data_IF_140830371951
#
_entry.id   IF_140830371951
#
_cell.length_a   1.000
_cell.length_b   1.000
_cell.length_c   1.000
_cell.angle_alpha   90.00
_cell.angle_beta   90.00
_cell.angle_gamma   90.00
#
_symmetry.space_group_name_H-M   'P 1'
#
loop_
_entity.id
_entity.type
_entity.pdbx_description
1 polymer ?
#
# COMPACT_ATOMS: atom_id res chain seq x y z
N UNK A 1 22.06 -14.85 18.62
CA UNK A 1 23.05 -15.25 19.49
C UNK A 1 23.53 -13.43 19.79
N UNK A 2 24.00 -13.55 20.97
CA UNK A 2 24.87 -12.21 21.65
C UNK A 2 26.14 -12.34 21.07
N UNK A 3 26.00 -11.96 20.21
CA UNK A 3 27.85 -11.00 19.18
C UNK A 3 28.61 -10.34 20.59
N UNK A 4 29.84 -11.47 20.68
CA UNK A 4 30.77 -11.42 21.77
C UNK A 4 31.64 -9.75 21.18
N UNK A 5 31.08 -8.37 21.61
CA UNK A 5 31.23 -7.15 20.84
C UNK A 5 31.97 -6.67 21.98
N UNK A 6 33.40 -5.77 21.42
CA UNK A 6 34.02 -4.61 22.05
C UNK A 6 33.49 -3.57 22.05
N UNK A 7 33.93 -2.58 22.85
CA UNK A 7 33.55 -1.61 23.18
C UNK A 7 33.86 -0.47 22.09
N UNK A 8 34.13 -1.21 21.00
CA UNK A 8 34.46 0.21 19.50
C UNK A 8 32.81 -0.34 18.67
N UNK A 9 32.72 -1.77 18.73
CA UNK A 9 31.34 -2.20 18.13
C UNK A 9 30.20 -1.80 18.50
N UNK A 10 30.30 -2.03 20.09
CA UNK A 10 28.71 -1.12 20.79
C UNK A 10 28.73 0.37 20.44
N UNK A 11 29.74 1.07 20.64
CA UNK A 11 29.70 2.28 20.35
C UNK A 11 29.07 2.82 18.88
N UNK A 12 29.27 1.91 17.88
CA UNK A 12 29.06 1.51 16.63
C UNK A 12 27.55 1.62 16.56
N UNK A 13 27.02 0.16 16.73
CA UNK A 13 25.62 -0.34 17.51
C UNK A 13 25.14 0.93 18.20
N UNK A 14 25.46 1.70 19.11
CA UNK A 14 24.18 2.92 19.63
C UNK A 14 24.67 4.32 18.31
N UNK A 15 25.70 4.22 18.08
CA UNK A 15 25.40 5.30 16.60
C UNK A 15 23.88 5.03 15.70
N UNK A 16 24.32 3.94 15.22
CA UNK A 16 23.36 3.49 14.29
C UNK A 16 22.08 3.20 14.47
N UNK A 17 21.65 3.09 16.29
CA UNK A 17 20.61 2.69 16.88
C UNK A 17 20.00 4.36 16.77
N UNK A 18 20.78 5.22 17.44
CA UNK A 18 20.00 6.96 17.73
C UNK A 18 20.19 7.46 16.11
N UNK A 19 20.78 7.05 15.08
CA UNK A 19 20.37 7.24 13.42
C UNK A 19 19.03 6.76 13.19
N UNK A 20 19.07 5.65 12.92
CA UNK A 20 17.91 5.10 13.03
C UNK A 20 16.68 5.70 13.59
N UNK A 21 16.76 5.97 15.06
CA UNK A 21 15.73 6.84 16.00
C UNK A 21 15.20 7.97 15.89
N UNK A 22 16.18 9.09 14.90
CA UNK A 22 16.36 10.19 14.84
C UNK A 22 15.90 10.65 13.29
N UNK A 23 16.60 9.61 12.19
CA UNK A 23 16.16 9.79 10.77
C UNK A 23 14.64 8.78 10.30
N UNK A 24 14.88 7.86 10.97
CA UNK A 24 13.47 7.08 10.71
C UNK A 24 12.11 7.28 11.85
N UNK A 25 12.61 6.42 12.97
CA UNK A 25 11.83 6.28 13.53
C UNK A 25 10.66 7.57 14.30
N UNK A 26 11.33 8.77 14.57
CA UNK A 26 10.51 10.36 14.99
C UNK A 26 9.50 10.69 13.93
N UNK A 27 10.25 10.72 12.28
CA UNK A 27 9.39 11.30 11.67
C UNK A 27 8.42 10.41 10.78
N UNK A 28 8.71 9.45 11.07
CA UNK A 28 7.52 8.07 10.72
C UNK A 28 6.58 8.24 11.46
N UNK A 29 6.30 8.27 13.11
CA UNK A 29 5.22 8.86 13.99
C UNK A 29 5.10 9.61 14.04
N UNK A 30 6.18 11.14 13.70
CA UNK A 30 4.89 12.28 13.42
C UNK A 30 4.27 12.36 12.61
N UNK A 31 4.59 11.63 11.59
CA UNK A 31 3.57 11.41 10.17
C UNK A 31 2.65 10.99 10.90
N UNK A 32 2.15 9.65 11.35
CA UNK A 32 0.95 9.13 11.98
C UNK A 32 0.28 9.92 12.66
N UNK A 33 0.90 10.39 13.84
CA UNK A 33 0.60 11.71 14.82
C UNK A 33 -0.09 13.26 13.68
N UNK A 34 0.40 13.40 13.03
CA UNK A 34 -0.03 14.43 11.95
C UNK A 34 -1.38 14.43 11.22
N UNK A 35 -1.62 13.22 10.52
CA UNK A 35 -2.69 12.13 9.68
C UNK A 35 -3.75 12.04 10.85
N UNK A 36 -3.47 11.63 12.08
CA UNK A 36 -4.71 11.50 12.83
C UNK A 36 -4.71 13.17 13.63
N UNK A 37 -4.22 13.94 13.84
CA UNK A 37 -4.51 15.27 14.20
C UNK A 37 -5.50 15.83 13.69
N UNK A 38 -5.15 15.53 12.24
CA UNK A 38 -5.87 16.46 10.77
C UNK A 38 -7.68 15.13 10.74
N UNK A 39 -7.54 14.24 10.46
CA UNK A 39 -8.50 12.99 10.68
C UNK A 39 -9.38 13.12 11.49
N UNK A 40 -8.65 13.24 13.07
CA UNK A 40 -9.84 12.84 14.03
C UNK A 40 -10.29 11.57 14.12
N UNK A 41 -11.65 10.98 14.51
CA UNK A 41 -12.73 9.88 14.36
C UNK A 41 -12.49 9.44 13.00
N UNK A 42 -11.83 10.04 11.82
CA UNK A 42 -12.09 9.64 10.71
C UNK A 42 -10.81 8.54 9.96
N UNK A 43 -9.65 8.86 10.72
CA UNK A 43 -8.38 7.77 10.45
C UNK A 43 -8.66 6.76 9.84
N UNK A 44 -9.85 6.04 10.71
CA UNK A 44 -9.84 4.48 9.89
C UNK A 44 -10.42 4.74 8.34
N UNK A 45 -11.03 5.73 8.18
CA UNK A 45 -11.31 5.85 6.63
C UNK A 45 -10.23 5.60 5.59
N UNK A 46 -8.69 6.19 6.27
CA UNK A 46 -7.52 5.67 5.53
C UNK A 46 -7.29 4.41 5.80
N UNK A 47 -6.53 3.98 4.26
CA UNK A 47 -5.75 2.81 4.16
C UNK A 47 -4.68 2.27 5.14
N UNK A 48 -4.73 1.18 5.00
CA UNK A 48 -3.04 1.12 6.29
C UNK A 48 -2.35 1.30 5.82
N UNK A 49 -2.29 0.78 4.16
CA UNK A 49 -0.90 0.71 3.24
C UNK A 49 -0.56 2.26 3.18
N UNK A 50 -1.85 3.21 3.03
CA UNK A 50 -1.44 4.55 2.81
C UNK A 50 -1.11 5.27 3.45
N UNK A 51 -1.33 4.97 5.09
CA UNK A 51 -0.94 5.55 6.24
C UNK A 51 0.55 5.04 6.75
N UNK A 52 0.63 4.03 6.46
CA UNK A 52 2.42 3.36 6.55
C UNK A 52 3.02 3.83 5.43
N UNK A 53 2.76 3.69 4.49
CA UNK A 53 3.36 4.21 2.91
C UNK A 53 3.64 5.35 2.96
N UNK A 54 2.71 6.65 3.59
CA UNK A 54 3.16 8.16 3.73
C UNK A 54 4.23 8.13 4.72
N UNK A 55 3.81 7.58 6.08
CA UNK A 55 5.12 7.66 7.26
C UNK A 55 6.27 7.40 6.65
N UNK A 56 6.38 6.13 5.76
CA UNK A 56 7.85 5.91 5.89
C UNK A 56 8.04 7.04 4.53
N UNK A 57 7.49 7.28 3.75
CA UNK A 57 8.09 8.59 2.60
C UNK A 57 8.38 9.85 3.72
N UNK A 58 7.95 10.21 4.68
CA UNK A 58 8.95 11.28 5.90
C UNK A 58 9.84 11.22 6.47
N UNK A 59 10.21 9.80 6.16
CA UNK A 59 11.52 9.16 7.20
C UNK A 59 12.99 9.62 6.41
N UNK A 60 14.10 10.25 6.72
CA UNK A 60 14.99 10.92 6.31
C UNK A 60 15.61 10.17 5.36
N UNK A 61 15.31 8.95 5.48
CA UNK A 61 16.66 8.30 5.15
C UNK A 61 15.76 6.79 4.37
N UNK A 62 16.20 6.34 4.11
CA UNK A 62 15.99 4.53 3.74
C UNK A 62 14.84 4.47 2.41
N UNK A 63 14.17 5.54 1.89
CA UNK A 63 13.28 5.65 0.97
C UNK A 63 14.01 4.84 -0.30
N UNK A 64 14.92 5.39 -0.61
CA UNK A 64 15.71 4.83 -2.34
C UNK A 64 15.81 2.96 -2.07
N UNK A 65 16.27 2.59 -0.82
CA UNK A 65 16.18 1.38 -0.54
C UNK A 65 15.05 0.57 -0.41
N UNK A 66 14.16 0.99 0.18
CA UNK A 66 12.71 0.55 -0.14
C UNK A 66 12.21 0.70 -1.30
N UNK A 67 12.73 1.67 -2.37
CA UNK A 67 12.00 1.17 -3.87
C UNK A 67 13.03 0.31 -4.22
N UNK A 68 14.02 -0.12 -4.23
CA UNK A 68 15.10 -1.03 -4.58
C UNK A 68 14.24 -2.20 -3.87
N UNK A 69 14.04 -2.33 -3.56
CA UNK A 69 13.47 -3.97 -2.89
C UNK A 69 12.14 -4.15 -3.67
N UNK A 70 11.08 -3.12 -3.79
CA UNK A 70 10.42 -3.22 -4.41
C UNK A 70 10.57 -3.64 -5.74
N UNK A 71 11.48 -2.91 -6.58
CA UNK A 71 12.11 -3.53 -8.25
C UNK A 71 12.42 -5.13 -8.17
N UNK A 72 13.29 -5.35 -7.34
CA UNK A 72 13.41 -6.72 -6.84
C UNK A 72 12.51 -7.63 -6.48
N UNK A 73 11.30 -6.99 -5.97
CA UNK A 73 10.12 -7.99 -5.31
C UNK A 73 9.03 -8.19 -7.07
N UNK A 74 9.52 -6.79 -7.84
CA UNK A 74 8.51 -7.41 -8.78
C UNK A 74 8.83 -7.63 -9.95
N UNK A 75 10.06 -7.97 -10.34
CA UNK A 75 11.09 -9.09 -11.00
C UNK A 75 10.81 -10.22 -10.78
N UNK A 76 10.87 -11.02 -9.36
CA UNK A 76 10.74 -11.83 -8.80
C UNK A 76 9.12 -12.26 -9.01
N UNK A 77 7.90 -11.68 -9.44
CA UNK A 77 6.80 -11.67 -9.01
C UNK A 77 6.14 -11.50 -7.53
N UNK A 78 6.85 -11.00 -6.60
CA UNK A 78 6.07 -11.57 -5.20
C UNK A 78 5.31 -10.18 -4.68
N UNK A 79 5.38 -9.32 -5.13
CA UNK A 79 4.45 -7.71 -5.11
C UNK A 79 2.91 -8.64 -4.79
N UNK A 80 2.22 -7.82 -3.70
CA UNK A 80 1.19 -8.27 -2.95
C UNK A 80 -0.17 -7.56 -4.11
N UNK A 81 -1.27 -7.49 -3.95
CA UNK A 81 -2.06 -6.93 -4.67
C UNK A 81 -2.50 -5.75 -3.34
N UNK A 82 -2.96 -4.60 -4.06
CA UNK A 82 -3.15 -3.45 -3.74
C UNK A 82 -4.63 -3.56 -2.77
N UNK A 83 -5.64 -4.19 -3.29
CA UNK A 83 -6.77 -4.57 -2.88
C UNK A 83 -6.40 -5.12 -1.78
N UNK A 84 -5.53 -6.83 -1.26
CA UNK A 84 -4.96 -6.73 -0.46
C UNK A 84 -4.23 -6.21 1.19
N UNK A 85 -3.36 -5.33 0.69
CA UNK A 85 -2.99 -4.56 1.32
C UNK A 85 -3.70 -3.72 2.79
N UNK A 86 -4.85 -3.49 2.45
CA UNK A 86 -5.47 -3.18 3.31
C UNK A 86 -6.21 -4.02 4.57
N UNK A 87 -5.54 -5.40 3.95
CA UNK A 87 -6.22 -6.36 5.05
C UNK A 87 -5.30 -6.33 6.18
N UNK A 88 -5.81 -6.21 7.68
CA UNK A 88 -5.16 -6.46 8.74
C UNK A 88 -4.29 -7.33 9.41
N UNK A 89 -3.85 -7.97 8.45
CA UNK A 89 -3.23 -9.07 8.26
C UNK A 89 -1.35 -8.75 8.59
N UNK A 90 -1.16 -7.71 8.64
CA UNK A 90 -0.12 -7.24 8.86
C UNK A 90 0.46 -7.52 10.57
N UNK A 91 -0.61 -7.13 10.80
CA UNK A 91 -0.81 -7.73 12.96
C UNK A 91 -0.54 -8.97 13.25
N UNK A 92 -0.57 -10.24 12.21
CA UNK A 92 -0.07 -11.15 12.43
C UNK A 92 1.25 -11.97 11.48
N UNK A 93 1.60 -11.07 10.83
CA UNK A 93 3.14 -11.15 10.45
C UNK A 93 4.04 -11.61 11.82
N UNK A 94 4.71 -12.82 11.89
CA UNK A 94 6.16 -13.46 12.33
C UNK A 94 7.32 -13.00 11.57
N UNK A 95 6.44 -13.10 10.35
CA UNK A 95 8.21 -12.92 9.31
C UNK A 95 8.41 -11.47 8.75
N UNK A 96 9.71 -11.36 9.60
CA UNK A 96 10.25 -9.55 9.53
C UNK A 96 10.41 -9.41 8.39
N UNK A 97 11.05 -10.17 7.46
CA UNK A 97 11.63 -10.10 5.89
C UNK A 97 9.86 -9.83 4.76
N UNK A 98 9.02 -10.47 5.16
CA UNK A 98 7.40 -10.09 4.77
C UNK A 98 7.04 -8.73 5.18
N UNK A 99 7.25 -8.24 6.20
CA UNK A 99 6.66 -7.16 6.66
C UNK A 99 7.48 -6.33 6.00
N UNK A 100 8.91 -6.08 6.07
CA UNK A 100 9.84 -5.30 5.63
C UNK A 100 9.36 -4.81 4.05
N UNK A 101 9.15 -5.86 3.41
CA UNK A 101 8.84 -6.29 2.00
C UNK A 101 7.20 -5.40 1.61
N UNK A 102 6.68 -5.64 2.60
CA UNK A 102 5.28 -4.77 2.70
C UNK A 102 4.88 -3.20 2.70
N UNK A 103 6.01 -2.80 3.84
CA UNK A 103 5.89 -1.76 3.95
C UNK A 103 6.55 -0.75 2.98
N UNK A 104 8.29 -1.37 2.51
CA UNK A 104 8.58 -0.87 1.44
C UNK A 104 7.54 -0.56 0.19
N UNK A 105 6.85 -1.62 -0.24
CA UNK A 105 5.68 -1.69 -1.22
C UNK A 105 4.72 -0.88 -1.23
N UNK A 106 4.45 -0.41 0.60
CA UNK A 106 3.21 0.83 0.51
C UNK A 106 4.12 2.15 0.48
N UNK A 107 5.02 2.01 0.54
CA UNK A 107 6.08 3.52 0.63
C UNK A 107 6.09 3.68 -0.96
N UNK A 108 6.50 2.81 -1.69
CA UNK A 108 6.80 2.62 -3.37
C UNK A 108 5.48 3.57 -3.93
N UNK A 109 4.17 2.81 -3.61
CA UNK A 109 2.97 2.87 -3.93
C UNK A 109 2.46 4.70 -3.82
N UNK A 110 3.04 5.25 -2.08
CA UNK A 110 3.53 6.46 -1.77
C UNK A 110 4.18 7.22 -2.80
N UNK A 111 5.58 6.86 -2.86
CA UNK A 111 6.44 7.49 -3.43
C UNK A 111 6.15 7.94 -5.20
N UNK A 112 5.39 7.15 -5.94
CA UNK A 112 4.81 7.50 -6.96
C UNK A 112 3.48 8.21 -7.39
N UNK A 113 2.54 7.98 -6.02
CA UNK A 113 1.65 9.18 -6.07
C UNK A 113 2.53 10.52 -6.43
N UNK A 114 3.42 10.72 -5.33
CA UNK A 114 4.57 12.06 -5.22
C UNK A 114 5.27 12.20 -7.00
N UNK A 115 5.45 11.00 -7.26
CA UNK A 115 6.44 11.53 -8.18
C UNK A 115 5.39 11.57 -9.76
N UNK A 116 4.11 11.33 -9.51
CA UNK A 116 2.88 12.11 -10.50
C UNK A 116 2.14 12.69 -10.10
N UNK A 117 1.92 12.99 -9.25
CA UNK A 117 0.80 14.30 -9.34
C UNK A 117 1.58 15.15 -8.02
N UNK A 118 2.66 14.98 -7.46
CA UNK A 118 3.56 16.05 -6.35
C UNK A 118 2.53 15.82 -5.50
N UNK A 119 3.57 16.74 -4.35
CA UNK A 119 3.16 16.34 -2.35
C UNK A 119 2.06 16.37 -1.93
N UNK A 120 1.17 17.71 -2.83
CA UNK A 120 -0.30 18.14 -2.74
C UNK A 120 -0.76 17.56 -2.25
N UNK A 121 -0.77 16.04 -3.34
CA UNK A 121 -1.71 15.05 -3.66
C UNK A 121 -2.48 14.20 -2.72
N UNK A 122 -0.96 13.86 -1.27
CA UNK A 122 -1.35 13.62 0.10
C UNK A 122 -2.87 14.15 0.76
N UNK A 123 -2.71 15.60 0.30
CA UNK A 123 -3.11 16.37 1.43
C UNK A 123 -4.53 17.09 0.79
N UNK A 124 -4.46 16.65 -0.84
CA UNK A 124 -5.89 16.89 -1.62
C UNK A 124 -6.82 15.11 -1.09
N UNK A 125 -5.89 13.98 -1.36
CA UNK A 125 -6.45 12.92 -1.12
C UNK A 125 -7.44 13.13 0.32
N UNK A 126 -6.53 13.43 1.52
CA UNK A 126 -6.74 13.42 3.27
C UNK A 126 -7.90 14.19 3.02
N UNK A 127 -7.94 15.42 2.57
CA UNK A 127 -9.31 16.63 2.57
C UNK A 127 -10.34 16.39 2.47
N UNK A 128 -10.20 15.20 0.81
CA UNK A 128 -11.89 14.84 0.10
C UNK A 128 -12.34 13.80 1.37
N UNK A 129 -11.05 12.68 1.97
CA UNK A 129 -11.71 11.62 3.02
C UNK A 129 -12.61 11.66 4.05
N UNK A 130 -11.58 13.13 4.80
CA UNK A 130 -12.09 13.65 5.55
C UNK A 130 -13.69 14.58 5.28
N UNK A 131 -13.86 14.98 4.54
CA UNK A 131 -15.01 15.11 3.76
C UNK A 131 -16.28 14.71 3.47
N UNK A 132 -15.73 13.39 3.55
CA UNK A 132 -16.98 12.32 3.20
C UNK A 132 -16.67 11.07 2.66
N UNK A 133 -15.65 11.79 1.62
CA UNK A 133 -15.50 10.59 0.62
C UNK A 133 -14.67 9.15 0.87
N UNK A 134 -15.36 7.90 0.80
CA UNK A 134 -14.11 6.89 0.27
C UNK A 134 -12.74 7.44 -0.15
N UNK A 135 -12.26 6.53 0.45
CA UNK A 135 -10.55 7.04 -0.47
C UNK A 135 -10.51 6.48 -1.48
N UNK A 136 -10.86 5.50 -2.09
CA UNK A 136 -10.73 4.58 -3.59
C UNK A 136 -11.70 6.42 -4.37
N UNK A 137 -12.76 6.54 -4.11
CA UNK A 137 -13.51 8.22 -4.63
C UNK A 137 -12.48 8.88 -4.71
N UNK A 138 -11.97 9.61 -3.37
CA UNK A 138 -10.85 10.50 -2.85
C UNK A 138 -9.75 10.50 -4.49
N UNK A 139 -8.84 9.03 -4.32
CA UNK A 139 -7.92 8.93 -4.80
C UNK A 139 -8.23 9.08 -6.50
N UNK A 140 -9.32 8.35 -6.95
CA UNK A 140 -9.59 8.50 -8.10
C UNK A 140 -9.61 10.08 -8.53
N UNK A 141 -10.54 11.31 -7.59
CA UNK A 141 -10.61 12.39 -7.63
C UNK A 141 -9.36 13.26 -7.75
N UNK A 142 -8.50 12.72 -7.17
CA UNK A 142 -6.91 13.52 -7.92
C UNK A 142 -6.15 12.95 -8.71
N UNK A 143 -6.10 11.34 -8.94
CA UNK A 143 -5.53 10.75 -9.93
C UNK A 143 -6.51 10.42 -11.16
N UNK A 144 -7.41 10.57 -11.45
CA UNK A 144 -8.35 10.17 -12.48
C UNK A 144 -8.68 8.65 -12.21
N UNK A 145 -7.49 8.04 -10.94
CA UNK A 145 -7.48 6.40 -11.60
C UNK A 145 -8.19 5.63 -10.88
N UNK A 146 -9.36 4.37 -10.67
CA UNK A 146 -9.38 3.45 -9.95
C UNK A 146 -8.23 3.04 -9.27
N UNK A 147 -8.43 2.28 -8.23
CA UNK A 147 -7.44 1.68 -7.03
C UNK A 147 -7.31 0.43 -8.03
N UNK A 148 -7.36 -0.17 -8.78
CA UNK A 148 -6.79 -1.26 -9.89
C UNK A 148 -5.77 -0.47 -10.93
N UNK A 149 -6.37 0.73 -11.65
CA UNK A 149 -5.44 1.63 -12.61
C UNK A 149 -4.59 1.75 -11.83
N UNK A 150 -4.53 2.38 -10.96
CA UNK A 150 -3.53 3.18 -10.04
C UNK A 150 -2.31 2.09 -9.69
N UNK A 151 -2.55 0.62 -9.44
CA UNK A 151 -1.74 -0.27 -9.14
C UNK A 151 -1.25 -0.57 -10.36
N UNK A 152 -1.73 -0.77 -11.53
CA UNK A 152 -1.31 -0.93 -12.45
C UNK A 152 -0.40 0.27 -13.50
N UNK A 153 -0.96 1.38 -13.04
CA UNK A 153 0.33 2.20 -13.32
C UNK A 153 1.42 2.65 -12.37
N UNK A 154 1.58 2.05 -11.23
CA UNK A 154 2.52 1.88 -10.39
C UNK A 154 3.37 0.40 -10.67
N UNK A 155 2.75 -0.52 -10.97
CA UNK A 155 3.61 -1.91 -11.54
C UNK A 155 4.24 -1.19 -12.84
N UNK A 156 3.96 -0.80 -13.94
CA UNK A 156 4.30 0.15 -14.80
C UNK A 156 5.53 0.72 -14.31
N UNK A 157 5.78 1.60 -13.43
CA UNK A 157 6.59 2.28 -12.92
C UNK A 157 7.49 1.98 -12.55
N UNK A 158 7.34 0.99 -11.55
CA UNK A 158 8.60 -0.10 -11.32
C UNK A 158 8.99 -1.15 -12.35
N UNK A 159 8.67 -0.73 -13.56
CA UNK A 159 9.40 -1.21 -15.07
C UNK A 159 8.82 -3.11 -15.39
N UNK A 160 7.49 -3.30 -14.91
CA UNK A 160 6.81 -4.03 -15.15
C UNK A 160 6.07 -4.02 -16.32
N UNK A 161 6.43 -4.49 -18.01
CA UNK A 161 5.24 -4.73 -18.99
C UNK A 161 4.53 -5.64 -19.49
N UNK A 162 4.39 -6.64 -18.25
CA UNK A 162 2.78 -7.89 -17.89
C UNK A 162 2.41 -7.70 -16.76
N UNK A 163 1.08 -7.04 -17.10
CA UNK A 163 0.33 -6.90 -15.93
C UNK A 163 -0.34 -8.03 -15.42
N UNK A 164 -0.39 -8.80 -14.56
CA UNK A 164 -1.64 -10.13 -14.32
C UNK A 164 -2.73 -10.23 -14.79
N UNK A 165 -3.22 -10.82 -15.39
CA UNK A 165 -5.28 -10.98 -15.67
C UNK A 165 -5.83 -10.78 -14.56
N UNK A 166 -5.20 -10.66 -13.05
CA UNK A 166 -5.96 -11.37 -12.54
C UNK A 166 -6.54 -9.97 -11.99
N UNK A 167 -6.61 -8.09 -12.70
CA UNK A 167 -6.57 -6.97 -12.17
C UNK A 167 -7.79 -6.51 -13.14
N UNK A 168 -8.53 -7.36 -14.08
CA UNK A 168 -9.26 -7.12 -14.68
C UNK A 168 -10.77 -8.00 -14.26
N UNK A 169 -11.61 -7.78 -13.54
CA UNK A 169 -12.90 -8.25 -13.48
C UNK A 169 -13.76 -9.25 -14.21
N UNK A 170 -13.07 -10.30 -14.29
CA UNK A 170 -13.91 -11.25 -15.30
C UNK A 170 -15.33 -10.60 -15.34
N UNK A 171 -15.98 -10.68 -16.18
CA UNK A 171 -17.97 -10.57 -16.08
C UNK A 171 -18.25 -12.34 -15.97
N UNK A 172 -18.48 -12.29 -14.61
CA UNK A 172 -19.58 -13.54 -14.05
C UNK A 172 -20.55 -13.32 -14.94
N UNK A 173 -20.32 -14.30 -16.69
CA UNK A 173 -21.56 -14.28 -17.08
C UNK A 173 -22.34 -15.38 -16.56
N UNK A 174 -23.07 -14.60 -15.77
CA UNK A 174 -24.09 -15.92 -15.24
C UNK A 174 -25.48 -16.52 -16.46
N UNK A 175 -24.91 -17.34 -16.95
CA UNK A 175 -25.40 -18.78 -17.86
C UNK A 175 -26.87 -18.74 -16.66
N UNK A 176 -28.24 -18.21 -16.56
CA UNK A 176 -28.88 -18.61 -16.46
C UNK A 176 -29.46 -19.98 -17.18
N UNK A 177 -29.74 -21.25 -16.52
CA UNK A 177 -30.25 -21.88 -17.60
C UNK A 177 -31.61 -21.30 -17.93
N UNK A 178 -32.04 -21.52 -18.90
CA UNK A 178 -33.23 -21.54 -19.76
C UNK A 178 -34.09 -22.18 -19.02
N UNK A 179 -35.34 -21.70 -18.89
CA UNK A 179 -36.44 -22.70 -17.78
C UNK A 179 -37.11 -23.32 -18.93
N UNK A 180 -36.57 -25.08 -18.64
CA UNK A 180 -37.25 -25.81 -19.88
C UNK A 180 -38.73 -25.65 -19.02
N UNK A 181 -39.55 -24.83 -20.29
CA UNK A 181 -40.70 -25.39 -20.17
C UNK A 181 -41.30 -26.57 -20.31
N UNK A 182 -41.27 -27.47 -19.64
CA UNK A 182 -42.20 -28.84 -19.77
C UNK A 182 -43.43 -28.94 -20.73
N UNK A 183 -43.48 -29.70 -22.45
CA UNK A 183 -44.59 -29.02 -22.57
C UNK A 183 -46.00 -30.20 -21.80
N UNK A 184 -46.93 -29.16 -21.39
CA UNK A 184 -48.22 -29.27 -20.96
C UNK A 184 -48.59 -30.86 -21.90
N UNK A 185 -49.30 -31.86 -20.39
CA UNK A 185 -50.16 -32.92 -21.48
C UNK A 185 -51.43 -32.44 -22.33
N UNK A 186 -51.32 -33.31 -22.81
CA UNK A 186 -52.81 -32.57 -23.83
C UNK A 186 -53.89 -33.03 -22.87
N UNK A 187 -55.32 -32.27 -22.84
CA UNK A 187 -56.46 -32.67 -21.87
C UNK A 187 -57.18 -34.17 -22.06
N UNK A 188 -57.86 -34.59 -21.69
CA UNK A 188 -58.65 -35.87 -21.57
C UNK A 188 -59.63 -35.53 -22.77
#
# INVERSE_FOLDING_TARGET
SIVNCDAACQAQVAAERRRWFFNQLIPHELAHAFLNYWMGSRTSAIPIWFNEGQAVNNELEGLEEAIDRVRTLAQSGQLERLAVMDARTIIGRNDLPRVRDWYAQAASLVAFLYQRWGLESLGAIIRLVKEGKTFEAALRSVTGLSLDAYEIAWREWLGLREIPPTFVPTPTLFFFPTPTHEPTPPRP
#
